data_IF_378049758308
#
_entry.id   IF_378049758308
#
_cell.length_a   1.000
_cell.length_b   1.000
_cell.length_c   1.000
_cell.angle_alpha   90.00
_cell.angle_beta   90.00
_cell.angle_gamma   90.00
#
_symmetry.space_group_name_H-M   'P 1'
#
loop_
_entity.id
_entity.type
_entity.pdbx_description
1 polymer ?
#
# COMPACT_ATOMS: atom_id res chain seq x y z
N UNK A 1 1.83 -1.06 46.56
CA UNK A 1 2.92 -0.88 45.36
C UNK A 1 2.38 -0.23 44.55
N UNK A 2 2.19 1.18 44.10
CA UNK A 2 1.91 1.28 43.14
C UNK A 2 2.45 1.46 42.15
N UNK A 3 2.98 1.02 41.06
CA UNK A 3 4.00 1.05 39.91
C UNK A 3 3.46 2.12 39.19
N UNK A 4 3.97 3.54 38.95
CA UNK A 4 3.17 4.35 38.11
C UNK A 4 3.37 3.89 36.27
N UNK A 5 2.12 3.70 35.96
CA UNK A 5 2.11 3.18 34.71
C UNK A 5 2.61 4.52 33.75
N UNK A 6 3.48 4.05 33.28
CA UNK A 6 4.45 4.83 32.65
C UNK A 6 3.26 5.24 31.21
N UNK A 7 3.10 6.25 31.17
CA UNK A 7 1.87 7.12 30.12
C UNK A 7 2.60 6.85 28.96
N UNK A 8 2.03 5.78 27.95
CA UNK A 8 3.09 5.65 26.72
C UNK A 8 2.98 7.24 25.72
N UNK A 9 4.16 7.85 25.76
CA UNK A 9 4.06 8.64 24.92
C UNK A 9 3.80 9.04 23.61
N UNK A 10 2.57 9.49 23.29
CA UNK A 10 1.86 9.58 21.80
C UNK A 10 3.23 9.22 21.22
N UNK A 11 3.74 8.02 20.55
CA UNK A 11 4.73 8.42 19.32
C UNK A 11 3.96 9.02 18.35
N UNK A 12 4.92 9.88 17.80
CA UNK A 12 4.19 11.09 16.94
C UNK A 12 4.60 10.03 15.38
N UNK A 13 3.95 10.28 14.57
CA UNK A 13 3.52 9.56 13.13
C UNK A 13 5.45 10.30 12.38
N UNK A 14 5.47 11.39 12.73
CA UNK A 14 6.68 11.85 12.50
C UNK A 14 8.10 11.32 13.00
N UNK A 15 8.07 10.42 13.73
CA UNK A 15 8.90 9.87 14.24
C UNK A 15 9.53 8.46 14.00
N UNK A 16 8.42 7.80 12.81
CA UNK A 16 8.33 6.81 12.18
C UNK A 16 9.78 6.73 11.13
N UNK A 17 10.41 5.49 11.19
CA UNK A 17 11.35 5.22 9.72
C UNK A 17 10.90 5.71 8.31
N UNK A 18 9.71 5.54 7.87
CA UNK A 18 9.32 5.78 6.99
C UNK A 18 8.41 7.30 6.21
N UNK A 19 8.52 7.88 7.40
CA UNK A 19 7.85 9.17 7.54
C UNK A 19 8.41 10.35 6.53
N UNK A 20 7.10 10.76 5.67
CA UNK A 20 7.05 11.08 4.15
C UNK A 20 7.69 10.68 3.15
N UNK A 21 7.57 9.39 3.18
CA UNK A 21 7.54 8.25 1.72
C UNK A 21 6.08 8.40 1.30
N UNK A 22 5.84 8.12 0.26
CA UNK A 22 4.87 8.13 -0.24
C UNK A 22 4.51 7.31 -1.48
N UNK A 23 4.06 6.30 -0.93
CA UNK A 23 4.17 5.09 -1.64
C UNK A 23 2.51 4.77 -2.77
N UNK A 24 2.09 4.39 -4.16
CA UNK A 24 1.51 4.29 -4.60
C UNK A 24 1.13 2.19 -4.74
N UNK A 25 0.25 1.64 -4.34
CA UNK A 25 0.10 0.42 -3.98
C UNK A 25 -0.95 -0.16 -5.08
N UNK A 26 -0.39 -0.60 -6.17
CA UNK A 26 -1.53 -1.51 -7.34
C UNK A 26 -1.10 -3.08 -7.08
N UNK A 27 -1.16 -3.50 -6.07
CA UNK A 27 -0.71 -4.91 -5.78
C UNK A 27 -2.27 -5.08 -5.45
N UNK A 28 -2.58 -6.44 -5.53
CA UNK A 28 -4.05 -7.17 -5.47
C UNK A 28 -4.19 -8.47 -4.37
N UNK A 29 -4.46 -8.68 -4.07
CA UNK A 29 -4.33 -10.42 -3.33
C UNK A 29 -3.90 -10.50 -2.12
N UNK A 30 -2.28 -10.83 -1.45
CA UNK A 30 -1.73 -11.21 -0.42
C UNK A 30 -0.77 -10.29 -0.48
N UNK A 31 0.48 -10.39 -1.19
CA UNK A 31 1.60 -10.40 -1.26
C UNK A 31 2.15 -8.70 -1.56
N UNK A 32 1.57 -8.45 -2.01
CA UNK A 32 1.94 -6.83 -2.65
C UNK A 32 0.98 -5.78 -1.81
N UNK A 33 -0.25 -6.17 -0.96
CA UNK A 33 -0.76 -5.85 -0.18
C UNK A 33 -0.34 -5.43 1.00
N UNK A 34 0.61 -7.05 1.79
CA UNK A 34 1.06 -7.55 2.91
C UNK A 34 2.51 -6.14 2.84
N UNK A 35 3.16 -6.17 2.01
CA UNK A 35 4.29 -5.76 1.63
C UNK A 35 4.06 -3.43 1.46
N UNK A 36 2.71 -2.87 1.22
CA UNK A 36 2.23 -1.95 1.53
C UNK A 36 1.87 -1.91 2.68
N UNK A 37 1.47 -2.51 3.99
CA UNK A 37 0.91 -2.74 5.47
C UNK A 37 2.34 -2.10 5.57
N UNK A 38 3.87 -3.26 5.82
CA UNK A 38 4.36 -3.05 6.01
C UNK A 38 5.02 -1.64 6.26
N UNK A 39 4.91 -0.91 4.91
CA UNK A 39 5.39 0.41 4.62
C UNK A 39 4.65 1.19 5.26
N UNK A 40 3.07 0.86 5.86
CA UNK A 40 2.22 2.11 6.06
C UNK A 40 2.62 2.21 8.11
N UNK A 41 3.05 0.49 7.80
CA UNK A 41 3.16 0.35 9.50
C UNK A 41 4.55 0.92 9.94
N UNK A 42 5.11 1.05 8.89
CA UNK A 42 6.87 2.13 9.16
C UNK A 42 6.39 3.00 8.90
N UNK A 43 5.14 3.77 8.64
CA UNK A 43 5.09 5.41 8.99
C UNK A 43 4.81 5.75 7.08
N UNK A 44 5.03 5.21 6.08
CA UNK A 44 4.59 5.46 4.45
C UNK A 44 3.38 5.87 4.39
N UNK A 45 3.27 6.94 3.95
CA UNK A 45 1.78 6.89 3.49
C UNK A 45 1.27 6.36 2.12
N UNK A 46 0.62 5.19 1.73
CA UNK A 46 0.73 4.38 1.06
C UNK A 46 -0.79 4.42 0.55
N UNK A 47 -0.96 4.67 -0.39
CA UNK A 47 -2.07 4.88 -1.53
C UNK A 47 -2.69 3.37 -2.30
N UNK A 48 -3.50 3.15 -1.81
CA UNK A 48 -3.93 2.03 -3.13
C UNK A 48 -4.87 1.97 -3.85
N UNK A 49 -4.24 1.56 -5.04
CA UNK A 49 -4.86 2.52 -6.31
C UNK A 49 -5.47 1.14 -6.94
N UNK A 50 -7.21 1.30 -6.83
CA UNK A 50 -8.16 0.21 -7.10
C UNK A 50 -9.00 0.36 -8.21
N UNK A 51 -9.48 -0.66 -9.11
CA UNK A 51 -10.58 -0.44 -10.07
C UNK A 51 -11.80 0.32 -9.56
N UNK A 52 -12.31 0.99 -10.31
CA UNK A 52 -13.55 1.59 -9.84
C UNK A 52 -14.50 0.46 -9.49
N UNK A 53 -14.48 -0.57 -9.86
CA UNK A 53 -15.93 -1.97 -9.33
C UNK A 53 -15.19 -2.07 -8.01
N UNK A 54 -14.08 -1.74 -7.59
CA UNK A 54 -13.54 -2.50 -6.18
C UNK A 54 -12.22 -3.79 -6.32
N UNK A 55 -11.50 -4.01 -5.51
CA UNK A 55 -10.59 -4.81 -5.44
C UNK A 55 -11.94 -6.38 -5.03
N UNK A 56 -11.52 -6.98 -6.21
CA UNK A 56 -12.26 -8.60 -5.40
C UNK A 56 -12.18 -9.40 -4.18
N UNK A 57 -10.64 -8.87 -3.65
CA UNK A 57 -10.75 -9.39 -2.33
C UNK A 57 -11.40 -8.46 -1.06
N UNK A 58 -12.25 -7.60 -1.61
CA UNK A 58 -13.24 -7.27 -0.49
C UNK A 58 -14.15 -7.94 -0.04
N UNK A 59 -14.81 -8.69 -1.51
CA UNK A 59 -16.29 -9.78 -1.35
C UNK A 59 -15.59 -11.40 -0.87
N UNK A 60 -14.47 -11.67 -0.53
CA UNK A 60 -13.95 -12.95 -0.43
C UNK A 60 -15.10 -13.49 0.93
N UNK A 61 -15.68 -14.38 0.43
CA UNK A 61 -16.18 -15.29 1.50
C UNK A 61 -15.44 -16.28 2.35
N UNK A 62 -16.09 -16.60 3.63
CA UNK A 62 -15.70 -17.61 4.22
C UNK A 62 -13.77 -17.62 4.75
N UNK A 63 -13.24 -18.06 4.78
CA UNK A 63 -11.57 -17.86 5.56
C UNK A 63 -10.72 -16.69 4.68
N UNK A 64 -11.19 -16.27 3.25
CA UNK A 64 -11.21 -15.24 2.91
C UNK A 64 -11.80 -13.84 3.24
N UNK A 65 -12.77 -13.75 4.41
CA UNK A 65 -13.17 -13.08 5.04
C UNK A 65 -12.46 -11.98 5.83
N UNK A 66 -12.14 -10.71 5.18
CA UNK A 66 -11.96 -10.08 6.23
C UNK A 66 -10.21 -9.35 5.68
N UNK A 67 -9.32 -10.61 5.07
CA UNK A 67 -8.07 -10.15 4.46
C UNK A 67 -8.20 -9.09 3.53
N UNK A 68 -9.12 -8.65 2.79
CA UNK A 68 -8.85 -6.93 2.48
C UNK A 68 -8.50 -5.95 3.83
N UNK A 69 -9.25 -5.86 4.55
CA UNK A 69 -9.44 -4.93 5.92
C UNK A 69 -8.21 -5.69 6.86
N UNK A 70 -7.47 -6.68 6.79
CA UNK A 70 -6.33 -6.70 7.50
C UNK A 70 -5.43 -6.28 7.15
N UNK A 71 -4.93 -6.77 5.37
CA UNK A 71 -3.98 -6.47 4.74
C UNK A 71 -3.81 -5.13 4.29
N UNK A 72 -4.63 -4.06 4.21
CA UNK A 72 -5.15 -2.65 3.58
C UNK A 72 -5.15 -1.59 4.75
N UNK A 73 -5.59 -2.39 6.37
CA UNK A 73 -5.75 -1.18 7.29
C UNK A 73 -4.15 -0.32 7.34
N UNK A 74 -4.39 0.95 7.68
CA UNK A 74 -3.63 2.08 7.46
C UNK A 74 -2.94 2.75 6.10
N UNK A 75 -4.09 2.37 4.93
CA UNK A 75 -3.83 2.92 3.71
C UNK A 75 -4.74 3.86 3.32
N UNK A 76 -4.60 4.95 2.37
CA UNK A 76 -5.66 5.90 1.14
C UNK A 76 -6.12 5.10 0.26
N UNK A 77 -7.53 4.62 0.16
CA UNK A 77 -7.74 4.28 -1.27
C UNK A 77 -8.31 5.41 -2.15
N UNK A 78 -7.67 4.74 -3.23
CA UNK A 78 -7.97 5.48 -4.13
C UNK A 78 -9.00 4.37 -5.75
N UNK A 79 -10.15 4.76 -6.22
CA UNK A 79 -10.36 4.26 -7.38
C UNK A 79 -10.20 4.53 -8.50
N UNK A 80 -9.79 4.40 -9.63
CA UNK A 80 -9.41 4.69 -10.88
C UNK A 80 -9.82 3.83 -12.21
N UNK A 81 -10.08 4.68 -12.97
CA UNK A 81 -9.64 3.62 -13.97
C UNK A 81 -8.68 3.63 -14.79
N UNK A 82 -7.76 2.83 -14.96
CA UNK A 82 -6.44 2.67 -15.45
C UNK A 82 -6.94 2.47 -17.09
N UNK A 83 -7.99 2.27 -17.63
CA UNK A 83 -7.83 2.04 -19.01
C UNK A 83 -8.62 3.42 -19.72
N UNK A 84 -8.96 4.36 -18.88
CA UNK A 84 -9.10 5.89 -19.26
C UNK A 84 -7.88 6.65 -19.57
N UNK A 85 -7.30 7.34 -20.89
CA UNK A 85 -6.67 7.74 -20.72
C UNK A 85 -6.32 9.31 -20.13
N UNK A 86 -7.49 9.71 -19.30
CA UNK A 86 -7.61 10.73 -18.94
C UNK A 86 -6.89 10.61 -17.21
N UNK A 87 -6.90 9.03 -16.74
CA UNK A 87 -6.33 8.78 -15.69
C UNK A 87 -4.80 9.01 -15.35
N UNK A 88 -4.27 8.51 -16.87
CA UNK A 88 -2.74 8.90 -17.17
C UNK A 88 -2.56 10.15 -15.98
N UNK A 89 -2.37 11.69 -16.18
CA UNK A 89 -1.63 12.69 -15.76
C UNK A 89 -2.08 12.62 -14.72
N UNK A 90 -3.12 12.06 -13.88
CA UNK A 90 -3.34 12.12 -12.04
C UNK A 90 -2.38 10.69 -11.47
N UNK A 91 -2.14 9.79 -12.26
CA UNK A 91 -1.13 8.84 -11.79
C UNK A 91 0.57 9.04 -12.29
N UNK A 92 0.78 9.51 -13.23
CA UNK A 92 1.88 10.73 -13.56
C UNK A 92 2.22 11.57 -12.60
N UNK A 93 1.65 12.41 -12.38
CA UNK A 93 1.45 13.59 -10.98
C UNK A 93 1.90 13.14 -9.53
N UNK A 94 1.53 11.86 -9.40
CA UNK A 94 0.99 11.29 -7.94
C UNK A 94 2.73 10.30 -8.01
N UNK A 95 3.02 9.75 -9.23
CA UNK A 95 4.54 9.01 -8.92
C UNK A 95 5.39 10.35 -9.34
N UNK A 96 4.89 11.37 -9.73
CA UNK A 96 6.56 12.29 -9.62
C UNK A 96 6.55 13.02 -7.91
N UNK A 97 5.98 12.54 -7.26
CA UNK A 97 6.31 13.21 -5.76
C UNK A 97 6.63 11.71 -5.09
N UNK A 98 6.47 10.82 -5.71
CA UNK A 98 6.95 9.89 -5.06
C UNK A 98 8.91 9.67 -5.35
N UNK A 99 9.14 9.12 -3.94
CA UNK A 99 10.73 8.74 -3.85
C UNK A 99 10.66 7.28 -5.01
N UNK A 100 11.57 7.33 -5.80
CA UNK A 100 11.61 6.41 -6.68
C UNK A 100 12.21 4.21 -5.83
N UNK A 101 11.65 4.48 -4.81
CA UNK A 101 11.95 2.94 -4.00
C UNK A 101 10.98 1.95 -4.95
N UNK A 102 11.62 1.33 -5.58
CA UNK A 102 11.35 0.37 -5.80
C UNK A 102 11.06 0.12 -7.36
N UNK A 103 11.33 1.03 -8.76
CA UNK A 103 11.54 0.71 -10.28
C UNK A 103 12.25 -0.69 -10.31
N UNK A 104 13.51 -1.02 -9.52
CA UNK A 104 14.60 -2.28 -9.70
C UNK A 104 13.91 -3.17 -9.32
N UNK A 105 12.99 -3.36 -8.23
CA UNK A 105 12.49 -4.56 -7.74
C UNK A 105 11.49 -4.76 -8.87
N UNK A 106 10.74 -4.11 -9.02
CA UNK A 106 9.54 -4.80 -10.33
C UNK A 106 10.20 -5.10 -11.61
N UNK A 107 11.52 -4.42 -11.83
CA UNK A 107 12.42 -5.25 -13.20
C UNK A 107 12.83 -6.27 -12.71
N UNK A 108 13.49 -6.53 -11.62
CA UNK A 108 13.70 -7.73 -11.17
C UNK A 108 12.72 -8.65 -11.26
N UNK A 109 11.89 -8.86 -10.33
CA UNK A 109 10.47 -9.80 -10.63
C UNK A 109 10.61 -9.90 -11.55
N UNK A 110 10.07 -9.45 -12.40
CA UNK A 110 9.67 -9.60 -14.12
C UNK A 110 10.36 -10.46 -14.82
N UNK A 111 11.91 -10.15 -14.42
CA UNK A 111 12.84 -10.95 -15.34
C UNK A 111 13.09 -12.34 -14.50
N UNK A 112 12.83 -12.50 -13.46
CA UNK A 112 13.05 -13.83 -12.62
C UNK A 112 12.12 -14.88 -12.70
N UNK A 113 10.74 -14.57 -12.65
CA UNK A 113 9.52 -15.26 -12.45
C UNK A 113 8.58 -15.20 -13.62
N UNK A 114 8.83 -15.03 -14.64
CA UNK A 114 8.26 -14.94 -15.70
C UNK A 114 8.29 -16.15 -16.48
N UNK A 115 7.78 -17.30 -16.61
CA UNK A 115 8.23 -18.21 -17.37
C UNK A 115 8.10 -17.89 -19.01
N UNK A 116 7.49 -17.70 -19.37
CA UNK A 116 6.89 -16.60 -20.63
C UNK A 116 7.80 -15.40 -21.08
N UNK A 117 9.39 -15.97 -21.63
CA UNK A 117 9.54 -14.75 -22.40
C UNK A 117 9.59 -15.84 -23.94
#
# INVERSE_FOLDING_TARGET
>A
MDHPVKQIEDCSTSDLPLAGVKVLDFGHTVMAPTCGLILADLGATVVRIERIEGDPTRSLKGFGSGFFGYLNRNKESVAIDLKNPESRPVLESARSEERRVGKECARLCRSRWSPYH
#
